data_IF_857672435734
#
_entry.id   IF_857672435734
#
_cell.length_a   1.000
_cell.length_b   1.000
_cell.length_c   1.000
_cell.angle_alpha   90.00
_cell.angle_beta   90.00
_cell.angle_gamma   90.00
#
_symmetry.space_group_name_H-M   'P 1'
#
loop_
_entity.id
_entity.type
_entity.pdbx_description
1 polymer ?
#
# COMPACT_ATOMS: atom_id res chain seq x y z
N UNK A 1 -6.93 5.14 -4.51
CA UNK A 1 -7.06 3.96 -5.46
C UNK A 1 -5.39 3.78 -5.83
N UNK A 2 -5.13 2.42 -5.32
CA UNK A 2 -3.30 1.95 -6.21
C UNK A 2 -3.45 2.38 -7.45
N UNK A 3 -2.14 2.62 -8.13
CA UNK A 3 -1.55 3.13 -9.57
C UNK A 3 -1.33 1.70 -9.69
N UNK A 4 -1.53 1.02 -10.54
CA UNK A 4 -1.08 -0.15 -11.52
C UNK A 4 0.22 0.24 -12.26
N UNK A 5 1.08 -0.79 -12.16
CA UNK A 5 2.20 -0.94 -13.30
C UNK A 5 2.44 -1.65 -13.84
N UNK A 6 2.46 -1.57 -15.21
CA UNK A 6 2.37 -2.67 -16.22
C UNK A 6 3.51 -3.80 -16.09
N UNK A 7 3.03 -5.36 -16.17
CA UNK A 7 4.36 -6.52 -15.93
C UNK A 7 5.24 -6.52 -17.10
N UNK A 8 6.46 -6.21 -16.73
CA UNK A 8 7.41 -6.39 -17.11
C UNK A 8 8.45 -7.53 -17.49
N UNK A 9 8.66 -7.84 -18.81
CA UNK A 9 9.28 -9.56 -19.17
C UNK A 9 7.86 -9.94 -19.94
N UNK A 10 7.85 -11.43 -20.58
CA UNK A 10 7.23 -11.99 -21.29
C UNK A 10 5.47 -12.13 -20.66
N UNK A 11 4.44 -13.03 -21.60
CA UNK A 11 3.59 -13.42 -21.30
C UNK A 11 3.40 -15.15 -21.22
N UNK A 12 4.32 -15.92 -20.82
CA UNK A 12 4.29 -16.98 -20.54
C UNK A 12 3.84 -17.56 -19.70
N UNK A 13 3.31 -18.69 -19.41
CA UNK A 13 1.98 -19.39 -18.75
C UNK A 13 0.78 -18.61 -18.38
N UNK A 14 0.82 -18.74 -17.15
CA UNK A 14 -0.51 -18.01 -16.79
C UNK A 14 -0.81 -16.39 -16.17
N UNK A 15 -1.56 -16.06 -16.60
CA UNK A 15 -1.86 -14.85 -15.96
C UNK A 15 -2.39 -15.19 -14.54
N UNK A 16 -1.69 -14.05 -13.30
CA UNK A 16 -1.92 -13.75 -12.25
C UNK A 16 -1.84 -12.42 -11.50
N UNK A 17 -2.77 -12.61 -10.57
CA UNK A 17 -2.85 -11.02 -9.87
C UNK A 17 -2.84 -10.95 -8.76
N UNK A 18 -2.37 -10.41 -7.67
CA UNK A 18 -2.34 -10.69 -6.40
C UNK A 18 -3.75 -9.32 -5.91
N UNK A 19 -4.10 -8.71 -6.50
CA UNK A 19 -4.68 -7.18 -6.54
C UNK A 19 -3.91 -6.14 -5.66
N UNK A 20 -4.92 -5.04 -5.21
CA UNK A 20 -4.28 -3.54 -4.51
C UNK A 20 -4.86 -3.45 -3.43
N UNK A 21 -5.25 -4.47 -2.98
CA UNK A 21 -6.69 -4.46 -1.66
C UNK A 21 -5.81 -4.88 -0.38
N UNK A 22 -4.31 -4.43 -0.62
CA UNK A 22 -3.34 -5.07 0.82
C UNK A 22 -2.98 -3.52 1.34
N UNK A 23 -2.32 -3.43 2.52
CA UNK A 23 -2.09 -2.40 3.25
C UNK A 23 -0.55 -2.53 2.87
N UNK A 24 0.27 -3.12 2.62
CA UNK A 24 1.72 -3.27 2.84
C UNK A 24 1.98 -4.68 2.30
N UNK A 25 3.49 -5.02 1.43
CA UNK A 25 4.25 -6.51 1.67
C UNK A 25 5.14 -6.83 2.85
N UNK A 26 4.60 -7.72 3.63
CA UNK A 26 5.20 -8.26 4.54
C UNK A 26 6.67 -9.37 3.85
N UNK A 27 6.70 -10.05 3.11
CA UNK A 27 7.66 -10.81 2.66
C UNK A 27 7.59 -11.23 1.86
N UNK A 28 8.70 -11.45 0.77
CA UNK A 28 9.13 -12.10 -0.17
C UNK A 28 9.99 -13.40 0.00
N UNK A 29 9.62 -14.31 -0.78
CA UNK A 29 10.31 -15.01 -0.87
C UNK A 29 10.58 -15.38 -2.51
N UNK A 30 11.78 -16.03 -3.32
CA UNK A 30 12.38 -16.16 -4.52
C UNK A 30 13.24 -17.55 -4.57
N UNK A 31 12.81 -18.05 -5.17
CA UNK A 31 13.82 -19.67 -5.85
C UNK A 31 14.01 -18.98 -7.75
N UNK A 32 15.44 -19.34 -7.26
CA UNK A 32 16.46 -19.32 -8.44
C UNK A 32 16.46 -21.02 -8.83
N UNK A 33 16.33 -20.53 -10.43
CA UNK A 33 16.59 -21.92 -10.78
C UNK A 33 17.98 -22.25 -11.78
N UNK A 34 18.04 -22.66 -12.75
CA UNK A 34 18.98 -23.16 -13.75
C UNK A 34 18.80 -22.24 -15.01
N UNK A 35 18.16 -21.37 -15.40
CA UNK A 35 17.65 -20.24 -16.30
C UNK A 35 16.69 -19.46 -15.76
N UNK A 36 16.98 -19.17 -15.10
CA UNK A 36 15.42 -17.93 -14.65
C UNK A 36 14.67 -17.98 -12.92
N UNK A 37 14.30 -17.49 -12.78
CA UNK A 37 13.47 -17.34 -11.61
C UNK A 37 12.08 -18.37 -11.57
N UNK A 38 12.43 -19.41 -11.05
CA UNK A 38 11.23 -20.48 -11.02
C UNK A 38 10.13 -20.29 -10.42
N UNK A 39 10.32 -19.50 -8.93
CA UNK A 39 9.22 -18.66 -8.74
C UNK A 39 9.19 -17.83 -7.93
N UNK A 40 8.61 -17.11 -7.11
CA UNK A 40 8.28 -15.83 -6.61
C UNK A 40 7.08 -16.25 -5.46
N UNK A 41 7.01 -16.34 -3.97
CA UNK A 41 5.95 -15.79 -3.26
C UNK A 41 6.09 -14.98 -2.05
N UNK A 42 4.40 -14.00 -2.02
CA UNK A 42 4.53 -13.08 -1.52
C UNK A 42 3.31 -13.14 -0.24
N UNK A 43 3.67 -12.86 1.20
CA UNK A 43 3.03 -12.37 2.20
C UNK A 43 2.62 -11.08 2.40
N UNK A 44 1.34 -11.00 2.43
CA UNK A 44 0.99 -9.18 2.60
C UNK A 44 0.09 -8.84 3.78
N UNK A 45 0.23 -7.90 3.93
CA UNK A 45 -0.62 -7.50 5.42
C UNK A 45 -1.60 -6.40 4.58
N UNK A 46 -3.13 -6.99 5.46
CA UNK A 46 -4.51 -6.90 5.17
C UNK A 46 -5.16 -6.44 6.35
N UNK A 47 -5.60 -5.68 6.56
CA UNK A 47 -6.50 -4.60 7.93
C UNK A 47 -5.34 -5.42 9.40
N UNK A 48 -3.88 -5.00 8.84
CA UNK A 48 -3.17 -5.24 10.16
C UNK A 48 -2.91 -6.96 10.51
N UNK A 49 -3.14 -7.87 9.39
CA UNK A 49 -3.12 -9.39 9.55
C UNK A 49 -2.30 -9.49 8.28
N UNK A 50 -1.50 -10.82 8.34
CA UNK A 50 -0.40 -11.10 7.31
C UNK A 50 -1.36 -12.04 6.82
N UNK A 51 -1.41 -12.32 5.54
CA UNK A 51 -2.05 -13.07 4.55
C UNK A 51 -0.90 -13.40 3.84
N UNK A 52 -1.18 -15.24 3.66
CA UNK A 52 0.34 -15.83 2.32
C UNK A 52 -0.95 -16.14 1.10
N UNK A 53 0.13 -15.33 -0.13
CA UNK A 53 -0.19 -15.62 -1.42
C UNK A 53 -0.21 -16.80 -2.14
N UNK A 54 -0.40 -17.06 -3.12
CA UNK A 54 0.00 -18.24 -3.76
C UNK A 54 0.84 -17.81 -4.45
N UNK A 55 2.08 -19.70 -4.17
CA UNK A 55 3.39 -19.57 -4.91
C UNK A 55 2.73 -18.92 -6.45
N UNK A 56 3.70 -18.13 -7.50
CA UNK A 56 3.57 -17.88 -8.42
C UNK A 56 4.94 -18.80 -9.46
N UNK A 57 4.84 -19.88 -9.94
CA UNK A 57 6.03 -20.92 -10.45
C UNK A 57 5.89 -21.76 -10.02
N UNK A 58 6.63 -22.55 -9.80
CA UNK A 58 6.97 -24.13 -9.36
C UNK A 58 8.25 -23.90 -8.39
N UNK A 59 8.07 -24.87 -6.85
CA UNK A 59 9.85 -25.19 -6.47
C UNK A 59 10.53 -25.86 -7.54
N UNK A 60 10.14 -26.73 -8.26
CA UNK A 60 11.19 -27.44 -9.49
C UNK A 60 12.71 -27.76 -8.62
N UNK A 61 13.62 -27.63 -9.29
CA UNK A 61 15.13 -27.96 -8.26
C UNK A 61 15.30 -26.63 -8.06
N UNK A 62 15.25 -25.54 -7.52
CA UNK A 62 15.09 -24.10 -7.27
C UNK A 62 15.99 -24.21 -5.97
N UNK A 63 16.70 -22.88 -6.01
CA UNK A 63 17.62 -22.48 -4.71
C UNK A 63 16.68 -21.65 -3.87
N UNK A 64 16.52 -22.03 -2.89
CA UNK A 64 15.51 -20.98 -2.23
C UNK A 64 16.75 -19.56 -1.43
N UNK A 65 16.60 -18.46 -2.10
CA UNK A 65 16.58 -17.50 -1.09
C UNK A 65 16.42 -17.43 0.24
N UNK A 66 17.19 -16.37 0.60
CA UNK A 66 16.88 -15.83 2.12
C UNK A 66 15.29 -15.24 1.79
N UNK A 67 14.43 -15.19 2.66
CA UNK A 67 13.40 -14.49 2.90
C UNK A 67 13.50 -13.13 2.99
N UNK A 68 13.03 -11.83 1.70
CA UNK A 68 12.89 -10.47 1.88
C UNK A 68 11.77 -10.30 2.98
N UNK A 69 12.02 -10.40 4.69
CA UNK A 69 11.20 -9.78 5.58
C UNK A 69 11.30 -8.23 5.26
N UNK A 70 10.06 -7.62 5.51
CA UNK A 70 9.85 -6.31 5.93
C UNK A 70 8.77 -5.79 6.63
N UNK A 71 9.65 -5.06 7.94
CA UNK A 71 9.21 -5.12 9.47
C UNK A 71 7.52 -3.71 9.14
N UNK A 72 6.53 -3.79 8.56
CA UNK A 72 5.79 -3.22 8.80
C UNK A 72 5.31 -2.18 10.32
N UNK A 73 4.74 -1.22 11.08
CA UNK A 73 5.02 -0.56 9.49
C UNK A 73 5.73 0.47 8.97
N UNK A 74 7.03 0.40 9.85
CA UNK A 74 8.03 1.41 9.58
C UNK A 74 8.99 0.97 8.67
N UNK A 75 8.99 -0.16 7.85
CA UNK A 75 9.63 -0.54 6.76
C UNK A 75 8.10 -0.63 5.98
N UNK A 76 8.58 -0.53 4.41
CA UNK A 76 7.73 -0.65 2.91
C UNK A 76 9.09 -0.47 2.26
N UNK A 77 8.22 -2.16 1.35
CA UNK A 77 8.50 -2.07 -0.03
C UNK A 77 8.56 -0.72 -1.05
N UNK A 78 9.64 -0.26 -1.51
CA UNK A 78 9.83 1.11 -2.38
C UNK A 78 9.98 0.88 -4.16
N UNK A 79 10.70 -0.57 -4.08
CA UNK A 79 11.41 -0.40 -5.42
C UNK A 79 11.20 -1.89 -5.67
N UNK A 80 11.48 -2.56 -7.10
CA UNK A 80 12.00 -3.99 -7.27
C UNK A 80 13.18 -3.61 -8.39
N UNK A 81 14.08 -3.92 -8.81
CA UNK A 81 14.78 -4.35 -9.82
C UNK A 81 14.86 -5.39 -10.45
N UNK A 82 14.72 -5.49 -12.05
CA UNK A 82 14.84 -7.32 -12.15
C UNK A 82 15.85 -7.01 -13.74
N UNK A 83 15.69 -8.26 -14.04
CA UNK A 83 16.38 -8.47 -15.39
C UNK A 83 15.49 -9.22 -16.07
N UNK A 84 15.04 -9.44 -17.58
CA UNK A 84 14.41 -10.36 -18.39
C UNK A 84 15.60 -10.84 -19.27
N UNK A 85 15.66 -12.45 -19.62
CA UNK A 85 15.93 -12.64 -21.00
C UNK A 85 15.31 -12.24 -21.96
N UNK A 86 15.59 -12.37 -23.40
CA UNK A 86 14.96 -12.12 -25.16
C UNK A 86 13.60 -12.98 -25.07
N UNK A 87 13.43 -13.92 -24.59
CA UNK A 87 12.30 -14.58 -24.11
C UNK A 87 11.23 -13.81 -23.53
N UNK A 88 11.33 -12.92 -22.55
CA UNK A 88 10.78 -12.50 -21.32
C UNK A 88 10.95 -12.96 -20.30
N UNK A 89 11.75 -14.02 -19.76
CA UNK A 89 11.94 -14.69 -18.82
C UNK A 89 12.83 -14.05 -17.83
N UNK A 90 12.25 -14.18 -16.59
CA UNK A 90 12.89 -13.18 -15.39
C UNK A 90 13.69 -14.10 -14.75
N UNK A 91 15.10 -13.37 -15.14
CA UNK A 91 16.58 -13.93 -14.69
C UNK A 91 16.56 -13.39 -13.18
N UNK A 92 16.51 -12.36 -12.58
CA UNK A 92 16.56 -12.23 -11.49
C UNK A 92 16.06 -10.62 -10.81
N UNK A 93 16.25 -10.88 -9.56
CA UNK A 93 15.32 -9.55 -9.19
C UNK A 93 15.94 -9.64 -7.62
N UNK A 94 16.11 -8.06 -7.26
CA UNK A 94 16.53 -7.49 -6.40
C UNK A 94 15.50 -6.61 -6.07
N UNK A 95 15.29 -6.43 -4.19
CA UNK A 95 14.17 -5.75 -3.19
C UNK A 95 15.06 -4.64 -2.90
N UNK A 96 13.83 -2.87 -2.49
CA UNK A 96 14.79 -2.40 -1.97
C UNK A 96 13.22 -1.91 -1.11
N UNK A 97 13.69 -1.78 -0.08
CA UNK A 97 12.88 -1.48 0.97
C UNK A 97 13.43 0.61 1.42
N UNK A 98 12.38 0.94 2.02
CA UNK A 98 12.83 2.48 2.51
C UNK A 98 14.36 1.94 3.96
N UNK A 99 14.14 0.55 3.75
CA UNK A 99 15.30 0.82 5.19
C UNK A 99 16.46 0.15 4.79
N UNK A 100 16.56 -1.02 3.59
CA UNK A 100 17.68 -2.22 3.58
C UNK A 100 16.87 -2.42 1.69
N UNK A 101 18.46 -3.42 1.07
CA UNK A 101 18.32 -3.48 -0.17
C UNK A 101 18.67 -5.15 -0.21
N UNK A 102 17.94 -5.91 -0.68
CA UNK A 102 18.58 -7.57 -0.91
C UNK A 102 19.67 -7.65 -1.60
N UNK A 103 20.62 -8.63 -1.52
CA UNK A 103 21.21 -9.32 -3.20
C UNK A 103 20.40 -9.19 -3.95
N UNK A 104 20.98 -9.61 -5.48
CA UNK A 104 20.18 -9.70 -6.13
C UNK A 104 19.96 -11.35 -6.60
N UNK A 105 19.18 -11.89 -6.25
CA UNK A 105 18.71 -13.25 -6.66
C UNK A 105 18.49 -13.55 -7.79
N UNK A 106 19.17 -14.80 -8.31
CA UNK A 106 19.14 -15.28 -10.04
C UNK A 106 20.59 -14.48 -10.45
N UNK A 107 19.75 -14.14 -11.59
CA UNK A 107 20.93 -13.59 -12.74
C UNK A 107 20.97 -12.01 -13.23
N UNK A 108 21.75 -11.13 -13.38
CA UNK A 108 21.38 -9.98 -13.18
C UNK A 108 21.60 -9.56 -15.04
N UNK A 109 21.79 -10.42 -16.08
CA UNK A 109 21.71 -10.61 -17.35
C UNK A 109 20.24 -10.54 -18.22
N UNK A 110 20.67 -9.30 -19.36
CA UNK A 110 19.43 -9.40 -20.26
C UNK A 110 19.35 -7.89 -19.61
N UNK A 111 17.65 -7.26 -20.03
CA UNK A 111 16.90 -6.20 -20.06
C UNK A 111 16.62 -5.84 -18.87
N UNK A 112 16.76 -4.95 -18.54
CA UNK A 112 16.84 -4.47 -17.12
C UNK A 112 15.50 -3.42 -16.87
N UNK A 113 14.90 -3.64 -15.89
CA UNK A 113 13.59 -2.90 -15.07
C UNK A 113 13.61 -2.53 -13.91
N UNK A 114 12.48 -1.67 -13.52
CA UNK A 114 12.44 -0.95 -12.71
C UNK A 114 11.07 -0.98 -12.02
N UNK A 115 10.88 -1.32 -11.07
CA UNK A 115 9.30 -0.92 -10.57
C UNK A 115 9.54 -0.20 -9.23
N UNK A 116 8.85 1.57 -9.80
CA UNK A 116 9.08 2.37 -8.99
C UNK A 116 7.80 3.12 -8.90
N UNK A 117 7.29 4.13 -8.30
CA UNK A 117 6.85 5.09 -8.39
C UNK A 117 7.14 6.03 -7.16
N UNK A 118 7.49 7.62 -7.55
CA UNK A 118 7.73 8.02 -6.46
C UNK A 118 6.59 8.26 -5.75
N UNK A 119 7.22 8.71 -4.13
CA UNK A 119 6.28 8.81 -3.17
C UNK A 119 4.76 7.61 -2.88
N UNK A 120 5.23 6.91 -3.74
CA UNK A 120 4.74 5.55 -3.16
C UNK A 120 5.33 4.38 -2.66
N UNK A 121 4.43 3.53 -2.17
CA UNK A 121 4.97 2.00 -1.83
C UNK A 121 4.19 1.05 -2.43
N UNK A 122 4.98 -0.08 -2.22
CA UNK A 122 4.39 -1.51 -3.00
C UNK A 122 3.25 -2.14 -2.17
N UNK A 123 2.07 -2.30 -2.72
CA UNK A 123 1.06 -3.03 -2.07
C UNK A 123 0.79 -4.30 -2.78
N UNK A 124 1.13 -4.76 -3.71
CA UNK A 124 0.62 -5.95 -4.88
C UNK A 124 1.87 -6.11 -6.21
N UNK A 125 1.09 -7.12 -6.41
CA UNK A 125 2.02 -7.84 -7.19
C UNK A 125 1.42 -8.41 -8.35
N UNK A 126 1.61 -8.31 -10.19
CA UNK A 126 0.41 -9.43 -10.78
C UNK A 126 1.63 -9.77 -11.56
N UNK A 127 1.52 -10.61 -13.06
CA UNK A 127 2.23 -10.79 -14.13
C UNK A 127 1.73 -12.44 -14.50
N UNK A 128 3.01 -12.82 -15.13
CA UNK A 128 2.61 -14.01 -15.77
C UNK A 128 3.58 -15.33 -15.24
N UNK A 129 3.28 -16.81 -14.91
CA UNK A 129 4.34 -17.38 -14.82
C UNK A 129 3.25 -18.88 -14.88
N UNK A 130 4.43 -19.84 -15.16
CA UNK A 130 4.26 -21.03 -15.66
C UNK A 130 5.60 -22.12 -14.52
N UNK A 131 6.13 -22.62 -15.18
CA UNK A 131 7.10 -23.42 -14.37
C UNK A 131 8.72 -22.18 -14.17
N UNK A 132 8.17 -21.14 -14.46
CA UNK A 132 9.06 -19.99 -14.21
C UNK A 132 8.37 -18.50 -14.32
N UNK A 133 8.82 -17.69 -13.84
CA UNK A 133 8.30 -16.20 -13.68
C UNK A 133 8.63 -15.26 -15.07
N UNK A 134 7.71 -15.47 -15.91
CA UNK A 134 7.75 -14.79 -17.05
C UNK A 134 7.57 -13.37 -17.07
N UNK A 135 6.75 -12.73 -15.75
CA UNK A 135 6.88 -11.38 -16.02
C UNK A 135 6.64 -10.55 -14.50
N UNK A 136 6.51 -9.70 -14.01
CA UNK A 136 6.29 -9.05 -12.98
C UNK A 136 5.85 -7.62 -12.69
N UNK A 137 4.84 -7.51 -12.65
CA UNK A 137 4.18 -5.80 -12.11
C UNK A 137 3.55 -5.85 -10.76
N UNK A 138 3.41 -4.32 -10.65
CA UNK A 138 3.21 -3.84 -9.46
C UNK A 138 2.21 -2.76 -9.25
N UNK A 139 1.42 -3.06 -7.82
CA UNK A 139 0.38 -2.01 -7.44
C UNK A 139 1.12 -1.11 -6.27
N UNK A 140 0.89 -0.08 -6.34
CA UNK A 140 1.29 1.09 -5.60
C UNK A 140 0.41 1.65 -5.17
N UNK A 141 0.47 2.26 -3.57
CA UNK A 141 -0.06 2.73 -3.08
C UNK A 141 0.32 4.65 -2.40
N UNK A 142 0.08 5.27 -2.13
CA UNK A 142 0.51 6.48 -0.81
C UNK A 142 0.83 6.05 0.00
N UNK A 143 2.17 6.73 0.32
CA UNK A 143 2.78 6.09 1.88
C UNK A 143 1.95 6.51 2.89
N UNK A 144 0.90 7.23 2.67
CA UNK A 144 -0.13 7.93 3.47
C UNK A 144 -1.41 6.81 4.12
N UNK A 145 -1.21 5.48 3.12
CA UNK A 145 -2.35 4.63 3.05
C UNK A 145 -2.77 3.74 3.98
N UNK A 146 -1.18 3.87 4.76
CA UNK A 146 -1.42 2.74 6.01
C UNK A 146 -2.71 3.51 6.87
N UNK A 147 -3.56 2.73 6.97
CA UNK A 147 -4.44 2.34 8.35
C UNK A 147 -3.73 1.41 9.29
N UNK A 148 -2.58 2.11 9.73
CA UNK A 148 -2.30 2.09 11.09
C UNK A 148 -3.05 2.18 12.03
N UNK A 149 -3.87 0.76 12.61
CA UNK A 149 -4.57 0.87 13.97
C UNK A 149 -3.87 1.38 15.27
N UNK A 150 -3.18 2.28 15.28
CA UNK A 150 -2.85 2.75 16.20
C UNK A 150 -3.56 3.91 16.50
N UNK A 151 -3.86 3.41 17.60
CA UNK A 151 -5.41 4.47 18.30
C UNK A 151 -5.11 5.55 18.24
N UNK A 152 -5.13 6.66 17.71
CA UNK A 152 -5.32 7.78 17.45
C UNK A 152 -4.55 8.13 19.10
N UNK A 153 -4.03 8.99 19.57
CA UNK A 153 -3.60 9.67 20.86
C UNK A 153 -4.18 10.50 20.85
N UNK A 154 -5.18 10.79 21.90
CA UNK A 154 -6.17 11.69 22.16
C UNK A 154 -5.65 12.78 22.98
N UNK A 155 -5.39 14.01 22.34
CA UNK A 155 -5.24 15.28 23.35
C UNK A 155 -6.22 15.46 23.90
N UNK A 156 -5.85 16.24 24.96
CA UNK A 156 -7.11 17.09 25.97
C UNK A 156 -7.45 18.23 25.16
N UNK A 157 -9.11 18.52 25.48
CA UNK A 157 -9.81 19.27 24.69
C UNK A 157 -9.22 21.18 25.44
N UNK A 158 -8.85 21.67 24.80
CA UNK A 158 -9.14 23.27 25.08
C UNK A 158 -10.35 23.96 25.27
N UNK A 159 -10.58 24.21 26.90
CA UNK A 159 -11.75 25.02 26.94
C UNK A 159 -12.59 24.79 28.01
N UNK A 160 -13.66 24.48 27.89
CA UNK A 160 -14.82 24.64 29.51
C UNK A 160 -14.74 23.09 29.41
N UNK A 161 -15.27 22.72 30.46
CA UNK A 161 -15.60 21.10 30.76
C UNK A 161 -17.18 21.04 30.40
N UNK A 162 -18.02 22.17 30.34
CA UNK A 162 -19.51 22.60 30.38
C UNK A 162 -19.84 21.96 28.63
N UNK A 163 -21.04 21.39 28.76
CA UNK A 163 -21.74 20.90 27.36
C UNK A 163 -21.47 19.72 26.93
N UNK A 164 -22.06 18.67 25.70
CA UNK A 164 -22.59 17.51 25.63
C UNK A 164 -20.92 16.73 25.02
N UNK A 165 -20.49 16.19 25.29
CA UNK A 165 -19.23 15.45 24.66
C UNK A 165 -19.56 14.81 23.25
N UNK A 166 -18.54 14.96 22.58
CA UNK A 166 -18.76 14.01 21.26
C UNK A 166 -17.59 13.75 20.89
N UNK A 167 -17.42 12.43 19.97
CA UNK A 167 -16.13 12.35 19.62
C UNK A 167 -16.52 11.86 17.83
N UNK A 168 -16.16 12.20 16.59
CA UNK A 168 -16.36 12.01 16.08
C UNK A 168 -15.36 10.60 15.34
N UNK A 169 -14.81 10.21 16.04
CA UNK A 169 -13.49 9.05 16.03
C UNK A 169 -12.28 9.21 14.91
N UNK A 170 -11.46 8.27 14.25
CA UNK A 170 -10.46 8.85 13.46
C UNK A 170 -10.94 8.32 12.08
N UNK A 171 -10.66 9.55 11.03
CA UNK A 171 -10.88 9.39 9.96
C UNK A 171 -9.29 9.38 9.16
N UNK A 172 -9.56 9.32 7.68
CA UNK A 172 -8.29 9.18 7.26
C UNK A 172 -7.84 10.41 6.52
N UNK A 173 -8.59 11.24 6.48
CA UNK A 173 -8.79 12.88 6.71
C UNK A 173 -10.17 13.36 6.63
N UNK A 174 -9.78 14.68 6.67
CA UNK A 174 -10.97 15.56 6.62
C UNK A 174 -10.58 16.38 5.32
N UNK A 175 -11.92 16.10 4.93
CA UNK A 175 -12.04 17.20 3.48
C UNK A 175 -12.62 18.34 3.42
N UNK A 176 -13.32 19.10 4.42
CA UNK A 176 -13.84 19.95 4.67
C UNK A 176 -14.23 20.27 5.99
N UNK A 177 -14.22 21.70 6.17
CA UNK A 177 -14.54 22.32 8.00
C UNK A 177 -15.55 23.47 7.53
N UNK A 178 -16.54 23.01 8.37
CA UNK A 178 -17.89 23.87 8.12
C UNK A 178 -17.67 24.21 9.48
N UNK A 179 -17.57 26.14 9.67
CA UNK A 179 -17.95 26.84 10.78
C UNK A 179 -18.88 27.67 10.90
N UNK A 180 -19.98 27.74 11.73
CA UNK A 180 -21.06 28.57 12.11
C UNK A 180 -20.85 28.98 12.96
N UNK A 181 -20.70 30.67 12.56
CA UNK A 181 -20.83 31.83 13.69
C UNK A 181 -22.01 32.35 14.68
N UNK A 182 -22.09 32.51 15.67
CA UNK A 182 -22.92 33.03 16.60
C UNK A 182 -22.35 34.62 16.81
N UNK A 183 -23.54 35.22 17.48
CA UNK A 183 -23.05 36.56 18.03
C UNK A 183 -21.78 36.50 18.72
N UNK A 184 -21.47 35.61 19.81
CA UNK A 184 -20.63 35.79 20.79
C UNK A 184 -19.64 34.61 20.45
N UNK A 185 -19.40 34.20 19.29
CA UNK A 185 -18.33 33.01 18.89
C UNK A 185 -18.84 32.15 18.21
N UNK A 186 -17.98 31.12 18.07
CA UNK A 186 -18.47 29.73 17.42
C UNK A 186 -19.66 29.12 17.78
N UNK A 187 -20.77 29.31 16.84
CA UNK A 187 -21.72 28.20 17.55
C UNK A 187 -21.95 26.64 17.17
N UNK A 188 -21.32 26.67 16.08
CA UNK A 188 -21.89 24.90 15.29
C UNK A 188 -20.36 24.81 14.70
N UNK A 189 -20.07 23.55 14.62
CA UNK A 189 -19.40 22.87 13.64
C UNK A 189 -19.67 21.51 12.86
N UNK A 190 -19.29 21.40 11.83
CA UNK A 190 -19.52 20.17 10.90
C UNK A 190 -18.18 20.15 10.13
N UNK A 191 -18.55 18.60 9.83
CA UNK A 191 -16.98 18.04 9.15
C UNK A 191 -17.61 17.08 7.87
N UNK A 192 -16.38 17.00 6.83
CA UNK A 192 -16.47 16.43 5.97
C UNK A 192 -15.47 15.19 5.89
N UNK A 193 -15.51 14.29 6.08
CA UNK A 193 -14.09 13.17 6.31
C UNK A 193 -14.15 12.53 5.16
N UNK A 194 -12.80 11.99 4.64
CA UNK A 194 -12.32 11.17 3.46
C UNK A 194 -12.43 9.80 4.72
N UNK A 195 -12.75 8.78 4.20
CA UNK A 195 -12.57 7.22 3.94
C UNK A 195 -11.70 6.68 2.74
N UNK A 196 -10.81 6.54 2.80
CA UNK A 196 -9.99 5.93 1.55
C UNK A 196 -10.64 6.28 -0.08
N UNK A 197 -11.68 5.81 -0.43
CA UNK A 197 -12.58 6.48 -1.47
C UNK A 197 -13.76 7.61 -1.51
N UNK A 198 -14.16 7.11 -0.09
CA UNK A 198 -15.44 7.24 -0.06
C UNK A 198 -15.20 8.69 0.83
N UNK A 199 -16.76 10.00 1.06
CA UNK A 199 -16.72 10.87 1.57
C UNK A 199 -17.76 10.76 2.81
N UNK A 200 -17.37 10.66 3.78
CA UNK A 200 -18.54 10.64 4.98
C UNK A 200 -18.72 12.50 5.59
N UNK A 201 -19.99 12.35 5.59
CA UNK A 201 -20.06 13.84 5.83
C UNK A 201 -21.02 13.31 7.47
N UNK A 202 -20.25 13.76 8.37
CA UNK A 202 -20.18 14.59 9.73
C UNK A 202 -21.50 15.11 10.21
N UNK A 203 -21.85 14.58 11.62
CA UNK A 203 -23.12 15.26 12.67
C UNK A 203 -22.56 16.86 12.28
N UNK A 204 -23.58 17.58 12.25
CA UNK A 204 -23.91 18.99 13.10
C UNK A 204 -23.42 18.87 14.29
N UNK A 205 -22.53 19.55 14.90
CA UNK A 205 -22.46 19.66 16.48
C UNK A 205 -22.45 21.18 17.05
N UNK A 206 -23.89 21.57 17.69
CA UNK A 206 -24.01 23.03 17.83
C UNK A 206 -25.22 23.58 17.35
N UNK A 207 -25.58 24.78 17.77
CA UNK A 207 -27.17 25.19 17.10
C UNK A 207 -26.69 26.54 16.06
N UNK A 208 -26.81 25.98 15.00
CA UNK A 208 -26.66 26.51 13.77
C UNK A 208 -27.38 28.42 13.81
N UNK A 209 -26.73 29.52 13.47
CA UNK A 209 -27.18 30.93 13.53
C UNK A 209 -27.96 30.90 11.95
N UNK A 210 -29.11 32.01 12.26
CA UNK A 210 -29.90 31.95 10.79
C UNK A 210 -28.71 32.33 9.57
N UNK A 211 -27.38 32.74 9.79
CA UNK A 211 -26.51 33.03 8.80
C UNK A 211 -25.65 31.56 8.51
N UNK A 212 -26.07 30.95 8.57
CA UNK A 212 -25.74 29.48 8.43
C UNK A 212 -24.18 29.05 8.58
N UNK A 213 -23.50 28.14 7.80
CA UNK A 213 -21.95 27.48 7.73
C UNK A 213 -20.87 28.49 6.89
N UNK A 214 -20.31 28.70 7.56
CA UNK A 214 -19.21 29.40 6.19
C UNK A 214 -18.30 28.51 5.96
N UNK A 215 -17.59 27.72 4.75
CA UNK A 215 -16.91 26.65 4.07
C UNK A 215 -14.85 27.40 4.39
N UNK A 216 -14.41 26.64 5.46
CA UNK A 216 -12.98 26.98 4.93
C UNK A 216 -12.16 26.00 4.28
N UNK A 217 -11.76 26.05 3.27
CA UNK A 217 -10.89 25.28 2.31
C UNK A 217 -9.15 25.14 2.55
#
# INVERSE_FOLDING_TARGET
MAQKVEAQGGKGGNQWDDGSEHDAVAKIQVGAGGIGIQYVKFDYVKNGQTEEAPLRGIKGRSIPADPFVINHPEEHLVSVEGWYNPEGLIQGLKFNSNKKSSDVIGYNDGTSFTLQVQDKKIVGFHGFAGDYVHSLGAYFAPLTSSTSLTPAKKLPALGSDEGTAWDDGAHHGVKKVYVGQGHDGVSAVKFEYVNGSEVVVGDERGKPTLLGFEEVS
#
